data_IF_193342882285
#
_entry.id   IF_193342882285
#
_cell.length_a   1.000
_cell.length_b   1.000
_cell.length_c   1.000
_cell.angle_alpha   90.00
_cell.angle_beta   90.00
_cell.angle_gamma   90.00
#
_symmetry.space_group_name_H-M   'P 1'
#
loop_
_entity.id
_entity.type
_entity.pdbx_description
1 polymer ?
#
# COMPACT_ATOMS: atom_id res chain seq x y z
N UNK A 1 7.76 18.92 21.01
CA UNK A 1 6.05 19.12 20.82
C UNK A 1 5.83 20.23 19.69
N UNK A 2 6.38 19.60 18.44
CA UNK A 2 6.04 20.50 17.40
C UNK A 2 5.04 19.70 16.84
N UNK A 3 3.67 20.06 16.90
CA UNK A 3 2.76 19.67 16.23
C UNK A 3 2.41 20.53 15.02
N UNK A 4 3.33 21.08 14.12
CA UNK A 4 2.67 21.48 12.65
C UNK A 4 1.51 20.96 11.82
N UNK A 5 0.30 21.90 11.44
CA UNK A 5 -0.35 21.46 10.90
C UNK A 5 -0.18 20.71 9.51
N UNK A 6 -0.87 19.32 9.63
CA UNK A 6 -0.27 18.83 7.87
C UNK A 6 -0.64 19.72 7.07
N UNK A 7 -0.06 19.64 5.58
CA UNK A 7 -0.99 20.29 4.63
C UNK A 7 -1.95 18.80 4.57
N UNK A 8 -2.90 19.02 4.31
CA UNK A 8 -4.54 17.95 4.09
C UNK A 8 -3.96 17.40 2.44
N UNK A 9 -2.65 16.80 2.02
CA UNK A 9 -2.75 16.40 0.72
C UNK A 9 -3.77 15.61 0.46
N UNK A 10 -4.57 15.44 -0.21
CA UNK A 10 -5.62 14.12 0.01
C UNK A 10 -4.78 13.58 -1.06
N UNK A 11 -5.00 11.81 -1.08
CA UNK A 11 -4.54 10.90 -1.35
C UNK A 11 -4.59 10.49 -3.05
N UNK A 12 -4.03 10.58 -3.84
CA UNK A 12 -4.47 10.78 -5.16
C UNK A 12 -4.51 9.46 -5.85
N UNK A 13 -5.51 9.09 -6.64
CA UNK A 13 -5.88 7.82 -7.62
C UNK A 13 -4.89 7.33 -8.33
N UNK A 14 -4.69 6.68 -8.71
CA UNK A 14 -3.68 5.82 -9.81
C UNK A 14 -4.31 5.10 -10.42
N UNK A 15 -4.33 5.08 -11.93
CA UNK A 15 -5.04 4.01 -12.77
C UNK A 15 -4.64 3.31 -13.69
N UNK A 16 -4.47 2.50 -13.82
CA UNK A 16 -3.51 1.64 -14.73
C UNK A 16 -4.64 0.63 -15.83
N UNK A 17 -4.13 0.97 -16.98
CA UNK A 17 -5.02 -0.04 -18.13
C UNK A 17 -4.42 -0.54 -19.21
N UNK A 18 -4.58 -1.85 -19.48
CA UNK A 18 -4.35 -2.45 -20.62
C UNK A 18 -2.62 -2.54 -20.49
N UNK A 19 -1.97 -2.96 -19.09
CA UNK A 19 -0.56 -2.51 -19.38
C UNK A 19 -0.03 -3.75 -19.08
N UNK A 20 1.08 -3.84 -20.49
CA UNK A 20 2.21 -4.98 -20.60
C UNK A 20 3.25 -4.09 -20.69
N UNK A 21 4.88 -5.46 -19.67
CA UNK A 21 5.95 -5.40 -19.77
C UNK A 21 6.60 -6.76 -20.54
N UNK A 22 7.79 -6.18 -20.77
CA UNK A 22 9.13 -7.40 -21.09
C UNK A 22 10.08 -7.08 -20.87
N UNK A 23 11.07 -7.87 -20.89
CA UNK A 23 12.45 -7.83 -20.61
C UNK A 23 13.22 -9.16 -22.12
N UNK A 24 13.37 -8.11 -23.07
CA UNK A 24 13.77 -9.05 -24.12
C UNK A 24 12.62 -9.84 -24.42
N UNK A 25 12.88 -11.35 -24.61
CA UNK A 25 11.56 -11.86 -25.11
C UNK A 25 10.99 -12.33 -23.72
N UNK A 26 11.28 -12.19 -22.43
CA UNK A 26 10.26 -12.29 -21.15
C UNK A 26 9.37 -12.15 -21.02
N UNK A 27 8.04 -11.91 -21.06
CA UNK A 27 6.89 -11.58 -20.64
C UNK A 27 6.87 -11.47 -19.60
N UNK A 28 6.61 -10.28 -18.28
CA UNK A 28 6.60 -10.06 -16.59
C UNK A 28 5.21 -10.23 -16.34
N UNK A 29 4.61 -9.30 -17.58
CA UNK A 29 2.86 -8.99 -17.15
C UNK A 29 2.23 -8.76 -18.61
N UNK A 30 1.48 -8.78 -18.65
CA UNK A 30 0.30 -8.29 -19.93
C UNK A 30 -0.94 -8.10 -19.36
N UNK A 31 -1.56 -7.09 -20.01
CA UNK A 31 -2.73 -6.40 -19.84
C UNK A 31 -3.34 -6.27 -18.64
N UNK A 32 -2.80 -5.44 -17.83
CA UNK A 32 -2.54 -5.12 -16.59
C UNK A 32 -4.00 -4.35 -16.42
N UNK A 33 -4.69 -4.70 -15.43
CA UNK A 33 -5.74 -3.17 -15.41
C UNK A 33 -6.15 -3.27 -14.07
N UNK A 34 -5.95 -2.10 -12.91
CA UNK A 34 -6.29 -1.85 -12.00
C UNK A 34 -6.24 -0.08 -11.44
N UNK A 35 -6.81 -0.02 -10.24
CA UNK A 35 -7.26 1.45 -10.28
C UNK A 35 -6.65 1.55 -8.61
N UNK A 36 -5.73 2.10 -8.06
CA UNK A 36 -5.69 2.54 -6.58
C UNK A 36 -6.50 3.11 -6.13
N UNK A 37 -7.17 3.15 -4.98
CA UNK A 37 -8.00 4.17 -4.87
C UNK A 37 -7.71 5.44 -4.13
N UNK A 38 -7.91 6.74 -4.18
CA UNK A 38 -7.94 7.75 -3.55
C UNK A 38 -7.81 7.66 -2.11
N UNK A 39 -6.44 7.39 -1.41
CA UNK A 39 -6.35 7.25 -0.11
C UNK A 39 -6.17 6.42 0.81
N UNK A 40 -6.52 5.36 -0.26
CA UNK A 40 -7.02 4.06 0.38
C UNK A 40 -5.57 3.37 0.05
N UNK A 41 -5.44 1.81 1.52
CA UNK A 41 -4.32 1.08 1.47
C UNK A 41 -5.21 -0.15 1.05
N UNK A 42 -4.08 -0.30 -0.59
CA UNK A 42 -3.99 -1.25 -1.26
C UNK A 42 -2.80 -2.15 -1.34
N UNK A 43 -2.61 -3.94 -1.53
CA UNK A 43 -1.90 -4.74 -1.24
C UNK A 43 -1.78 -5.51 -2.47
N UNK A 44 -0.51 -5.29 -3.29
CA UNK A 44 -0.39 -6.81 -4.29
C UNK A 44 0.57 -7.68 -4.19
N UNK A 45 -0.50 -8.89 -4.17
CA UNK A 45 0.07 -9.97 -3.65
C UNK A 45 0.79 -10.46 -4.97
N UNK A 46 1.62 -11.90 -4.49
CA UNK A 46 2.05 -13.15 -5.84
C UNK A 46 3.35 -13.46 -5.47
N UNK A 47 3.81 -14.81 -5.59
CA UNK A 47 4.61 -15.29 -5.56
C UNK A 47 5.87 -14.85 -5.73
N UNK A 48 7.55 -14.93 -5.05
CA UNK A 48 8.84 -14.12 -5.73
C UNK A 48 8.97 -14.26 -7.32
N UNK A 49 9.70 -13.59 -7.77
CA UNK A 49 9.71 -13.37 -9.21
C UNK A 49 8.24 -12.78 -10.44
N UNK A 50 7.21 -12.75 -9.48
CA UNK A 50 5.90 -12.53 -10.37
C UNK A 50 5.94 -10.92 -10.81
N UNK A 51 6.83 -10.38 -10.96
CA UNK A 51 7.12 -8.67 -11.69
C UNK A 51 6.63 -7.73 -10.73
N UNK A 52 6.16 -7.82 -9.33
CA UNK A 52 5.39 -7.14 -8.34
C UNK A 52 6.56 -5.54 -7.93
N UNK A 53 7.55 -6.15 -7.91
CA UNK A 53 8.72 -4.41 -7.78
C UNK A 53 8.72 -4.63 -9.14
N UNK A 54 8.49 -4.86 -10.36
CA UNK A 54 8.69 -3.82 -11.72
C UNK A 54 7.43 -3.53 -12.12
N UNK A 55 6.05 -3.93 -11.82
CA UNK A 55 4.92 -3.05 -11.22
C UNK A 55 5.10 -1.28 -10.48
N UNK A 56 5.50 -1.78 -9.63
CA UNK A 56 5.83 -0.84 -8.65
C UNK A 56 6.77 0.29 -9.14
N UNK A 57 7.85 -0.14 -10.03
CA UNK A 57 8.88 0.81 -11.06
C UNK A 57 8.36 1.14 -11.93
N UNK A 58 7.05 0.76 -11.98
CA UNK A 58 6.67 1.10 -14.04
C UNK A 58 5.45 2.72 -13.09
N UNK A 59 4.69 2.21 -12.15
CA UNK A 59 4.27 3.36 -11.64
C UNK A 59 4.86 4.89 -11.19
N UNK A 60 6.17 4.64 -11.31
CA UNK A 60 6.91 5.72 -10.85
C UNK A 60 7.80 6.61 -12.11
N UNK A 61 7.31 5.81 -13.19
CA UNK A 61 8.24 5.74 -14.25
C UNK A 61 9.73 5.62 -14.50
N UNK A 62 9.82 4.34 -13.55
CA UNK A 62 11.44 3.93 -13.22
C UNK A 62 11.37 3.21 -14.99
N UNK A 63 10.98 2.22 -14.72
CA UNK A 63 10.76 1.28 -15.99
C UNK A 63 9.51 1.76 -16.86
N UNK A 64 9.81 1.54 -18.03
CA UNK A 64 8.72 1.95 -19.44
C UNK A 64 7.94 0.82 -19.65
N UNK A 65 6.29 0.77 -19.40
CA UNK A 65 5.86 -0.20 -20.15
C UNK A 65 5.88 -0.30 -21.55
N UNK A 66 5.57 -1.30 -22.38
CA UNK A 66 5.87 -1.48 -24.25
C UNK A 66 4.35 -0.86 -24.09
N UNK A 67 3.06 -1.35 -23.09
CA UNK A 67 1.56 -1.50 -23.85
C UNK A 67 1.16 -0.36 -22.46
N UNK A 68 -0.06 -0.07 -22.49
CA UNK A 68 -1.12 0.13 -21.43
C UNK A 68 -1.21 1.98 -21.15
N UNK A 69 -1.46 2.37 -20.37
CA UNK A 69 -1.50 3.48 -19.90
C UNK A 69 -1.52 3.52 -18.26
N UNK A 70 -0.78 5.06 -17.33
CA UNK A 70 -0.67 4.59 -16.28
C UNK A 70 -1.15 6.37 -15.86
N UNK A 71 -2.21 6.66 -15.31
CA UNK A 71 -2.99 7.80 -15.16
C UNK A 71 -3.10 8.21 -13.37
N UNK A 72 -1.79 9.45 -13.64
CA UNK A 72 -2.17 9.63 -11.63
C UNK A 72 -2.44 11.54 -12.04
N UNK A 73 -2.85 11.74 -11.25
CA UNK A 73 -3.61 13.13 -11.35
C UNK A 73 -3.87 13.66 -12.96
N UNK A 74 -4.80 13.16 -13.63
CA UNK A 74 -5.03 13.50 -14.70
C UNK A 74 -3.71 13.09 -16.23
N UNK A 75 -2.85 12.96 -15.52
CA UNK A 75 -1.87 13.38 -16.16
C UNK A 75 -1.26 11.57 -16.87
N UNK A 76 -1.13 10.97 -18.11
CA UNK A 76 -0.86 9.41 -18.50
C UNK A 76 1.02 9.58 -18.48
N UNK A 77 1.58 9.08 -17.59
CA UNK A 77 3.29 8.82 -17.33
C UNK A 77 3.61 8.68 -18.82
N UNK A 78 2.94 7.73 -19.22
CA UNK A 78 3.52 7.29 -20.50
C UNK A 78 3.88 8.25 -21.35
N UNK A 79 2.58 9.27 -21.76
CA UNK A 79 2.88 10.22 -22.52
C UNK A 79 3.32 11.58 -22.48
N UNK A 80 3.73 11.80 -21.19
CA UNK A 80 4.06 13.16 -20.50
C UNK A 80 5.24 13.53 -21.13
N UNK A 81 5.58 14.98 -20.63
CA UNK A 81 7.15 15.27 -21.14
C UNK A 81 7.97 14.88 -19.82
N UNK A 82 9.20 15.21 -20.13
CA UNK A 82 10.03 15.12 -18.52
C UNK A 82 9.81 16.03 -17.09
N UNK A 83 9.38 17.10 -17.83
CA UNK A 83 9.14 18.18 -16.67
C UNK A 83 7.95 17.61 -15.85
N UNK A 84 6.53 16.81 -16.72
CA UNK A 84 5.17 16.60 -15.94
C UNK A 84 5.70 15.04 -15.29
N UNK A 85 6.73 14.79 -15.74
CA UNK A 85 6.71 13.26 -15.15
C UNK A 85 7.82 13.57 -13.68
N UNK A 86 8.97 14.38 -14.25
CA UNK A 86 9.62 14.98 -12.57
C UNK A 86 8.48 15.83 -11.44
N UNK A 87 7.44 16.29 -11.59
CA UNK A 87 6.69 17.29 -11.08
C UNK A 87 5.85 15.84 -10.59
N UNK A 88 4.87 14.64 -11.49
CA UNK A 88 4.50 13.12 -10.67
C UNK A 88 5.15 12.82 -9.76
N UNK A 89 6.81 12.52 -10.05
CA UNK A 89 7.48 12.09 -9.03
C UNK A 89 7.93 12.67 -7.99
N UNK A 90 7.40 13.86 -7.33
CA UNK A 90 7.32 14.40 -6.08
C UNK A 90 6.31 14.69 -5.36
N UNK A 91 5.48 13.80 -6.37
CA UNK A 91 4.25 13.12 -5.40
C UNK A 91 4.00 11.49 -5.07
N UNK A 92 5.43 11.64 -4.92
CA UNK A 92 5.84 9.86 -4.49
C UNK A 92 6.76 9.48 -3.55
N UNK A 93 5.98 9.11 -1.92
CA UNK A 93 6.94 8.36 -1.59
C UNK A 93 7.17 7.08 -1.68
N UNK A 94 8.64 6.49 -1.73
CA UNK A 94 8.73 5.52 -1.96
C UNK A 94 9.87 4.62 -1.17
N UNK A 95 9.47 3.69 -0.60
CA UNK A 95 10.02 2.80 0.25
C UNK A 95 10.63 1.16 -0.31
N UNK A 96 12.09 0.85 -0.84
CA UNK A 96 12.23 0.18 -1.11
C UNK A 96 12.90 -1.29 -0.09
N UNK A 97 12.64 -2.35 -0.99
CA UNK A 97 12.64 -3.60 0.27
C UNK A 97 14.07 -3.16 1.51
N UNK A 98 15.49 -2.83 1.23
CA UNK A 98 16.33 -2.42 1.89
C UNK A 98 16.71 -1.09 2.92
N UNK A 99 15.57 -0.27 2.48
CA UNK A 99 15.47 1.28 2.77
C UNK A 99 16.37 2.17 1.51
N UNK A 100 17.07 1.20 0.84
CA UNK A 100 17.78 2.04 -0.17
C UNK A 100 18.34 3.47 0.49
N UNK A 101 18.90 3.48 1.82
CA UNK A 101 19.23 4.68 2.25
C UNK A 101 21.20 4.67 1.79
N UNK A 102 21.62 6.17 1.45
CA UNK A 102 22.58 6.16 1.05
C UNK A 102 24.01 5.95 2.51
N UNK A 103 24.65 5.07 2.02
CA UNK A 103 25.83 4.47 3.13
C UNK A 103 26.89 5.31 3.69
N UNK A 104 26.79 6.27 3.23
CA UNK A 104 27.96 7.59 3.01
C UNK A 104 27.51 8.61 3.80
N UNK A 105 26.03 8.46 4.38
CA UNK A 105 25.06 9.76 4.80
C UNK A 105 24.67 9.17 6.55
N UNK A 106 24.48 9.68 7.38
CA UNK A 106 23.97 9.85 8.66
C UNK A 106 22.19 9.52 8.40
N UNK A 107 21.96 8.84 8.93
CA UNK A 107 19.82 9.24 9.01
C UNK A 107 19.44 10.24 8.78
N UNK A 108 20.05 11.22 9.80
CA UNK A 108 19.61 13.14 9.17
C UNK A 108 19.78 13.30 7.91
N UNK A 109 20.66 13.11 7.61
CA UNK A 109 21.45 13.13 6.26
C UNK A 109 20.73 12.99 5.28
N UNK A 110 20.36 11.32 5.55
CA UNK A 110 19.36 10.41 4.33
C UNK A 110 17.64 10.88 3.99
N UNK A 111 17.09 11.56 5.20
CA UNK A 111 16.06 11.62 5.69
C UNK A 111 15.75 13.34 4.99
N UNK A 112 16.76 14.10 5.27
CA UNK A 112 16.73 15.54 4.57
C UNK A 112 17.13 15.81 3.20
N UNK A 113 17.61 14.79 2.79
CA UNK A 113 18.30 14.57 1.04
C UNK A 113 16.89 15.58 0.32
N UNK A 114 15.95 15.08 0.25
CA UNK A 114 15.25 14.97 -0.31
C UNK A 114 14.48 16.96 -0.58
N UNK A 115 14.51 17.17 0.70
CA UNK A 115 14.21 18.01 1.04
C UNK A 115 15.05 19.38 0.55
N UNK A 116 16.50 19.42 0.81
CA UNK A 116 17.08 19.82 0.19
C UNK A 116 17.87 19.88 -1.42
N UNK A 117 17.25 18.38 -2.01
CA UNK A 117 17.46 19.00 -3.88
C UNK A 117 16.35 19.45 -4.33
N UNK A 118 15.00 19.33 -3.69
CA UNK A 118 13.73 19.70 -4.21
C UNK A 118 12.70 20.64 -3.82
N UNK A 119 13.87 21.17 -2.77
CA UNK A 119 12.78 23.11 -2.15
C UNK A 119 14.04 23.88 -1.88
N UNK A 120 13.15 24.98 -1.37
CA UNK A 120 14.18 25.86 -1.24
C UNK A 120 14.13 26.42 0.12
N UNK A 121 14.17 25.60 0.91
CA UNK A 121 13.39 25.90 2.69
C UNK A 121 14.80 26.05 3.34
N UNK A 122 14.91 26.39 3.99
CA UNK A 122 15.50 26.68 5.45
C UNK A 122 16.60 25.92 5.91
N UNK A 123 17.80 25.19 6.40
CA UNK A 123 18.24 24.19 7.17
C UNK A 123 17.38 24.22 8.88
N UNK A 124 17.42 24.84 9.07
CA UNK A 124 16.18 25.55 10.23
C UNK A 124 15.07 24.74 9.84
N UNK A 125 14.48 24.66 9.10
CA UNK A 125 12.74 24.32 8.41
C UNK A 125 13.05 22.77 8.01
N UNK A 126 13.97 22.67 7.68
CA UNK A 126 14.55 21.31 7.23
C UNK A 126 14.90 20.45 8.47
N UNK A 127 15.30 21.04 9.55
CA UNK A 127 15.47 20.34 11.03
C UNK A 127 14.30 19.94 11.14
N UNK A 128 13.49 20.53 11.29
CA UNK A 128 12.20 20.65 12.04
C UNK A 128 11.46 19.48 11.43
N UNK A 129 11.11 19.39 10.05
CA UNK A 129 10.44 18.14 8.92
C UNK A 129 10.95 17.49 9.92
N UNK A 130 12.45 17.13 9.50
CA UNK A 130 13.46 15.74 9.39
C UNK A 130 13.08 15.40 10.86
N UNK A 131 13.00 15.84 12.05
CA UNK A 131 13.22 15.28 13.35
C UNK A 131 11.47 14.74 13.58
N UNK A 132 10.58 15.51 12.87
CA UNK A 132 9.32 15.39 13.39
C UNK A 132 9.20 13.96 11.88
N UNK A 133 9.94 13.58 11.05
CA UNK A 133 9.05 12.30 10.55
C UNK A 133 10.28 11.33 11.31
N UNK A 134 11.28 11.64 11.77
CA UNK A 134 12.12 10.95 12.63
C UNK A 134 11.53 10.72 13.88
N UNK A 135 10.25 11.29 14.51
CA UNK A 135 10.20 11.18 15.42
C UNK A 135 8.54 9.99 14.90
N UNK A 136 7.81 10.39 13.86
CA UNK A 136 7.04 9.20 13.50
C UNK A 136 7.29 8.01 13.24
N UNK A 137 8.34 7.66 12.88
CA UNK A 137 9.15 6.66 12.68
C UNK A 137 9.63 6.00 13.95
N UNK A 138 9.45 6.40 14.89
CA UNK A 138 10.46 6.33 16.39
C UNK A 138 11.97 5.48 16.16
N UNK A 139 12.55 7.04 15.52
CA UNK A 139 14.05 6.86 15.68
C UNK A 139 14.89 8.35 15.78
N UNK A 140 13.87 8.56 17.19
CA UNK A 140 14.64 10.33 17.56
C UNK A 140 15.90 9.01 18.37
N UNK A 141 16.96 9.61 18.93
CA UNK A 141 18.12 9.78 19.07
C UNK A 141 18.97 8.49 18.36
N UNK A 142 18.52 8.41 16.86
CA UNK A 142 19.45 7.72 16.14
C UNK A 142 20.16 8.25 14.84
N UNK A 143 20.07 9.56 15.40
CA UNK A 143 19.79 10.64 13.92
C UNK A 143 21.29 10.39 13.04
N UNK A 144 22.11 10.63 14.20
CA UNK A 144 23.89 10.97 13.44
C UNK A 144 24.12 9.22 13.35
N UNK A 145 23.57 8.49 13.53
CA UNK A 145 23.82 6.66 12.98
C UNK A 145 24.11 6.82 11.77
N UNK A 146 25.44 5.93 11.36
CA UNK A 146 25.06 5.51 9.87
C UNK A 146 24.17 4.43 9.63
N UNK A 147 23.50 3.99 8.29
CA UNK A 147 23.08 2.65 8.09
C UNK A 147 23.86 1.05 8.44
N UNK A 148 24.94 1.24 8.23
CA UNK A 148 25.52 -0.09 9.09
C UNK A 148 25.39 0.22 10.34
N UNK A 149 25.30 1.01 11.37
CA UNK A 149 24.98 1.02 12.48
C UNK A 149 23.50 0.13 13.36
N UNK A 150 22.85 0.36 12.52
CA UNK A 150 21.52 0.11 13.08
C UNK A 150 20.97 -0.99 12.23
N UNK A 151 19.48 -1.92 12.78
CA UNK A 151 19.15 -3.12 12.85
C UNK A 151 18.18 -2.79 11.08
N UNK A 152 17.96 -3.64 10.68
CA UNK A 152 17.37 -3.99 9.73
C UNK A 152 16.08 -3.15 9.38
N UNK A 153 15.12 -3.32 10.90
CA UNK A 153 13.64 -2.69 11.08
C UNK A 153 13.98 -1.47 11.03
N UNK A 154 15.02 -0.94 11.46
CA UNK A 154 15.48 0.72 11.72
C UNK A 154 15.63 1.18 10.45
N UNK A 155 16.84 0.17 9.35
CA UNK A 155 16.90 1.08 8.10
C UNK A 155 15.36 1.04 7.44
N UNK A 156 14.27 0.04 7.67
CA UNK A 156 13.24 0.29 6.53
C UNK A 156 12.42 1.60 7.18
N UNK A 157 12.30 1.41 8.64
CA UNK A 157 11.50 3.06 9.41
C UNK A 157 12.23 3.91 8.62
N UNK A 158 14.09 4.63 8.88
CA UNK A 158 14.31 5.41 8.19
C UNK A 158 14.33 5.60 6.68
N UNK A 159 14.07 4.86 6.07
CA UNK A 159 13.65 4.45 4.62
C UNK A 159 12.25 5.14 4.23
N UNK A 160 11.44 4.94 5.22
CA UNK A 160 10.05 5.08 5.67
C UNK A 160 10.05 6.43 5.69
N UNK A 161 11.13 7.24 6.72
CA UNK A 161 10.86 8.42 7.09
C UNK A 161 11.46 9.36 5.73
N UNK A 162 12.22 8.90 5.63
CA UNK A 162 12.61 9.78 4.18
C UNK A 162 11.62 9.50 2.87
N UNK A 163 10.83 8.90 2.68
CA UNK A 163 10.21 8.53 1.79
C UNK A 163 9.25 9.27 1.98
N UNK A 164 8.43 9.75 3.22
CA UNK A 164 7.37 10.45 4.15
C UNK A 164 7.94 12.28 4.12
N UNK A 165 9.03 12.56 3.58
CA UNK A 165 9.30 13.95 4.28
C UNK A 165 9.36 15.02 3.36
N UNK A 166 8.28 14.68 2.11
CA UNK A 166 8.18 15.59 1.20
C UNK A 166 6.33 15.47 1.22
N UNK A 167 5.93 15.28 2.64
CA UNK A 167 4.63 14.61 2.44
C UNK A 167 3.52 14.45 1.17
N UNK A 168 3.72 13.37 0.70
CA UNK A 168 3.86 12.44 -0.50
C UNK A 168 2.17 12.30 -0.60
N UNK A 169 1.78 12.28 -1.34
CA UNK A 169 -0.16 11.93 -1.77
C UNK A 169 -0.05 10.25 -2.24
N UNK A 170 0.96 9.86 -2.63
CA UNK A 170 1.22 8.43 -3.21
C UNK A 170 2.62 7.74 -2.22
N UNK A 171 2.13 6.88 -1.44
CA UNK A 171 3.58 6.09 -1.22
C UNK A 171 3.44 4.89 -1.67
N UNK A 172 4.79 4.09 -1.78
CA UNK A 172 4.89 2.85 -2.93
C UNK A 172 5.93 1.93 -2.00
N UNK A 173 5.50 0.83 -1.48
CA UNK A 173 6.16 0.35 -0.08
C UNK A 173 6.19 -1.04 -0.76
N UNK A 174 7.73 -1.41 -0.90
CA UNK A 174 8.34 -2.71 -1.57
C UNK A 174 9.13 -3.73 -0.91
N UNK A 175 8.01 -4.65 -0.30
CA UNK A 175 8.55 -5.94 0.17
C UNK A 175 9.39 -5.23 1.76
N UNK A 176 7.79 -4.64 2.76
CA UNK A 176 8.18 -3.78 3.94
C UNK A 176 8.84 -5.18 5.36
N UNK A 177 8.30 -6.01 4.71
CA UNK A 177 8.78 -7.23 5.93
C UNK A 177 9.94 -8.08 5.65
N UNK A 178 10.21 -7.96 4.68
CA UNK A 178 11.60 -8.97 4.20
C UNK A 178 13.16 -8.70 5.54
N UNK A 179 13.06 -10.03 5.69
CA UNK A 179 14.54 -10.22 6.66
C UNK A 179 13.85 -9.39 7.93
N UNK A 180 12.78 -9.09 8.44
CA UNK A 180 12.17 -8.92 9.60
C UNK A 180 11.33 -10.04 10.60
N UNK A 181 11.99 -9.94 11.97
CA UNK A 181 10.73 -11.31 12.50
C UNK A 181 9.73 -10.24 12.42
N UNK A 182 8.51 -11.65 12.82
CA UNK A 182 6.70 -11.40 13.19
C UNK A 182 6.32 -10.44 13.88
N UNK A 183 6.94 -9.73 14.83
CA UNK A 183 6.19 -8.91 15.79
C UNK A 183 6.65 -7.61 14.91
N UNK A 184 8.11 -7.25 14.61
CA UNK A 184 8.33 -5.75 13.76
C UNK A 184 7.65 -5.89 12.74
N UNK A 185 7.30 -6.76 11.48
CA UNK A 185 6.32 -6.87 10.63
C UNK A 185 4.89 -6.26 11.36
N UNK A 186 4.14 -6.65 12.17
CA UNK A 186 3.22 -6.09 12.64
C UNK A 186 3.50 -4.76 12.97
N UNK A 187 4.17 -3.70 13.69
CA UNK A 187 5.03 -2.53 13.90
C UNK A 187 5.13 -1.97 12.78
N UNK A 188 5.65 -2.56 11.68
CA UNK A 188 5.99 -1.92 10.47
C UNK A 188 4.25 -1.97 10.00
N UNK A 189 3.61 -2.44 9.74
CA UNK A 189 1.88 -2.59 9.33
C UNK A 189 1.15 -1.58 10.04
N UNK A 190 1.39 -1.22 11.50
CA UNK A 190 0.52 -0.08 12.43
C UNK A 190 1.29 1.09 11.70
N UNK A 191 2.70 1.33 11.44
CA UNK A 191 3.09 2.62 10.80
C UNK A 191 2.19 3.03 9.99
N UNK A 192 2.24 1.67 8.96
CA UNK A 192 1.66 2.55 7.68
C UNK A 192 -0.05 2.41 7.66
N UNK A 193 -0.52 2.28 8.64
CA UNK A 193 -1.98 2.85 9.17
C UNK A 193 -1.63 3.43 9.45
N UNK A 194 -1.17 4.19 10.92
CA UNK A 194 -1.03 5.25 11.29
C UNK A 194 -0.94 6.66 10.53
N UNK A 195 0.00 6.32 9.59
CA UNK A 195 0.88 6.97 8.87
C UNK A 195 -0.13 7.61 7.42
N UNK A 196 -1.07 6.54 7.29
CA UNK A 196 -2.44 6.51 6.46
C UNK A 196 -3.65 7.84 7.17
N UNK A 197 -3.96 6.96 8.13
CA UNK A 197 -4.48 7.89 9.04
C UNK A 197 -4.03 9.36 9.00
N UNK A 198 -2.94 9.69 9.23
CA UNK A 198 -2.70 10.94 9.23
C UNK A 198 -2.49 11.89 8.31
N UNK A 199 -1.92 11.29 7.17
CA UNK A 199 -2.24 12.11 5.77
C UNK A 199 -2.91 11.96 4.27
N UNK A 200 -3.46 10.90 4.70
CA UNK A 200 -4.93 10.05 3.64
C UNK A 200 -3.94 9.86 2.63
N UNK A 201 -2.74 9.50 2.59
CA UNK A 201 -1.93 9.15 1.03
C UNK A 201 -2.31 7.43 0.96
N UNK A 202 -2.58 7.34 -0.74
CA UNK A 202 -2.84 6.52 -1.33
C UNK A 202 -1.67 5.54 -1.25
N UNK A 203 -2.18 4.13 -1.14
CA UNK A 203 -0.80 3.41 -0.31
C UNK A 203 -0.64 1.99 -0.86
N UNK A 204 0.33 1.74 -2.14
CA UNK A 204 0.63 0.19 -2.30
C UNK A 204 1.53 -0.48 -1.49
N UNK A 205 1.23 -1.32 -1.07
CA UNK A 205 2.06 -2.35 -0.32
C UNK A 205 2.14 -3.69 -1.73
N UNK A 206 3.65 -4.14 -2.06
CA UNK A 206 4.01 -4.98 -2.62
C UNK A 206 4.37 -5.67 -1.67
N UNK A 207 4.13 -7.31 -1.45
CA UNK A 207 4.34 -8.06 -0.56
C UNK A 207 3.84 -9.76 -0.93
N UNK A 208 5.09 -10.35 -0.06
CA UNK A 208 4.14 -11.86 -0.37
C UNK A 208 3.88 -12.61 1.09
N UNK A 209 3.65 -11.57 1.93
CA UNK A 209 3.35 -11.90 3.60
C UNK A 209 1.56 -11.81 3.59
N UNK A 210 1.07 -12.96 3.53
CA UNK A 210 -0.32 -13.30 4.15
C UNK A 210 -0.58 -12.69 5.10
N UNK A 211 -0.26 -12.37 6.66
CA UNK A 211 -0.62 -11.72 7.53
C UNK A 211 -0.69 -10.44 7.23
N UNK A 212 0.31 -9.81 6.67
CA UNK A 212 -0.48 -8.05 6.05
C UNK A 212 -1.20 -8.34 5.38
N UNK A 213 -1.29 -9.23 4.06
CA UNK A 213 -2.33 -9.00 3.13
C UNK A 213 -3.93 -9.60 3.92
N UNK A 214 -3.82 -10.23 5.31
CA UNK A 214 -5.32 -10.43 5.95
C UNK A 214 -5.56 -9.14 6.86
N UNK A 215 -4.72 -8.51 6.99
CA UNK A 215 -5.00 -7.28 8.50
C UNK A 215 -4.51 -5.89 7.90
N UNK A 216 -4.01 -5.52 6.55
CA UNK A 216 -3.60 -4.42 6.75
C UNK A 216 -4.65 -3.62 5.47
N UNK A 217 -4.52 -4.22 4.29
CA UNK A 217 -5.34 -3.35 3.12
C UNK A 217 -6.52 -3.06 3.21
N UNK A 218 -7.12 -1.99 2.33
CA UNK A 218 -8.26 -1.64 2.18
C UNK A 218 -9.05 -2.66 0.69
N UNK A 219 -7.67 -2.57 -0.13
CA UNK A 219 -8.08 -3.33 -1.65
C UNK A 219 -6.89 -4.60 -1.45
N UNK A 220 -7.10 -5.66 -2.45
CA UNK A 220 -6.41 -6.80 -2.26
C UNK A 220 -6.02 -6.84 -3.65
N UNK A 221 -4.92 -7.00 -4.49
CA UNK A 221 -4.93 -7.84 -5.72
C UNK A 221 -3.64 -9.35 -5.71
N UNK A 222 -3.67 -9.99 -6.92
CA UNK A 222 -2.52 -11.15 -6.69
C UNK A 222 -2.13 -11.11 -8.57
N UNK A 223 -1.06 -10.60 -8.50
CA UNK A 223 -0.58 -11.38 -9.36
C UNK A 223 0.07 -12.60 -9.54
N UNK A 224 -0.30 -13.39 -11.02
CA UNK A 224 0.28 -14.68 -11.01
C UNK A 224 0.15 -14.95 -12.53
N UNK A 225 1.29 -16.19 -13.15
CA UNK A 225 1.64 -16.36 -14.24
C UNK A 225 1.21 -15.04 -15.61
N UNK A 226 2.23 -13.82 -14.77
CA UNK A 226 2.33 -12.98 -15.73
C UNK A 226 0.66 -11.75 -16.20
N UNK A 227 -0.43 -12.38 -15.13
CA UNK A 227 -1.59 -11.65 -15.03
C UNK A 227 -1.74 -11.24 -13.93
N UNK A 228 -2.75 -10.06 -13.87
CA UNK A 228 -3.44 -9.97 -12.59
C UNK A 228 -4.61 -10.80 -12.46
N UNK A 229 -4.46 -11.89 -11.46
CA UNK A 229 -5.45 -12.82 -11.07
C UNK A 229 -6.84 -12.32 -10.79
N UNK A 230 -6.73 -11.20 -9.77
CA UNK A 230 -8.00 -10.28 -9.36
C UNK A 230 -7.24 -9.33 -8.87
N UNK A 231 -8.44 -7.83 -8.52
CA UNK A 231 -7.72 -7.00 -7.34
C UNK A 231 -9.26 -6.06 -7.06
N UNK A 232 -9.51 -5.99 -6.23
CA UNK A 232 -10.81 -5.33 -5.56
C UNK A 232 -10.50 -5.11 -4.17
N UNK A 233 -11.80 -4.78 -4.03
CA UNK A 233 -11.64 -4.89 -1.88
C UNK A 233 -11.92 -6.57 -1.35
N UNK A 234 -10.94 -5.84 -0.54
CA UNK A 234 -9.98 -7.53 0.38
C UNK A 234 -10.58 -8.25 0.34
N UNK A 235 -12.39 -8.10 0.72
CA UNK A 235 -13.24 -9.51 1.16
C UNK A 235 -13.28 -10.09 -0.47
N UNK A 236 -12.95 -10.12 -1.83
CA UNK A 236 -13.20 -10.72 -2.90
C UNK A 236 -12.17 -11.42 -2.63
N UNK A 237 -10.98 -11.44 -2.44
CA UNK A 237 -9.84 -12.15 -2.19
C UNK A 237 -9.76 -12.92 -1.40
N UNK A 238 -10.26 -12.35 -0.11
CA UNK A 238 -10.38 -12.97 1.20
C UNK A 238 -10.85 -14.79 1.49
N UNK A 239 -12.48 -14.47 0.61
CA UNK A 239 -13.42 -15.20 -0.03
C UNK A 239 -13.35 -16.13 -1.04
N UNK A 240 -12.21 -15.44 -1.85
CA UNK A 240 -12.26 -16.27 -3.47
C UNK A 240 -12.04 -17.69 -3.59
N UNK A 241 -12.96 -18.71 -3.93
CA UNK A 241 -12.56 -19.85 -4.66
C UNK A 241 -11.72 -20.27 -5.11
N UNK A 242 -10.74 -18.76 -6.41
CA UNK A 242 -9.93 -19.26 -7.36
C UNK A 242 -8.72 -20.22 -6.94
N UNK A 243 -8.39 -21.17 -7.02
CA UNK A 243 -7.19 -22.34 -6.51
C UNK A 243 -6.24 -21.70 -6.37
N UNK A 244 -5.21 -20.62 -6.84
CA UNK A 244 -3.82 -20.06 -6.63
C UNK A 244 -3.81 -19.42 -5.25
N UNK A 245 -5.58 -18.22 -5.25
CA UNK A 245 -5.79 -17.16 -4.69
C UNK A 245 -5.37 -18.03 -3.16
N UNK A 246 -6.23 -18.92 -2.89
CA UNK A 246 -6.82 -20.07 -2.27
C UNK A 246 -5.21 -20.60 -1.25
N UNK A 247 -4.74 -21.15 -2.32
CA UNK A 247 -3.52 -21.76 -1.89
C UNK A 247 -2.08 -20.67 -1.20
N UNK A 248 -2.40 -19.57 -2.24
CA UNK A 248 -1.62 -18.60 -1.43
C UNK A 248 -1.97 -18.21 -0.06
N UNK A 249 -2.93 -17.59 -0.01
CA UNK A 249 -3.32 -17.37 1.08
C UNK A 249 -3.47 -17.97 2.36
N UNK A 250 -3.64 -19.77 2.23
CA UNK A 250 -3.32 -20.62 3.27
C UNK A 250 -1.81 -21.00 2.98
N UNK A 251 -1.03 -20.79 2.77
CA UNK A 251 0.25 -21.13 2.67
C UNK A 251 0.22 -22.64 2.23
N UNK A 252 -0.49 -23.05 1.28
CA UNK A 252 -0.64 -24.62 1.26
C UNK A 252 0.13 -24.63 -0.05
N UNK A 253 0.75 -25.78 0.41
CA UNK A 253 1.68 -26.75 -1.31
C UNK A 253 0.97 -27.19 -1.88
N UNK A 254 -0.80 -27.44 -1.86
CA UNK A 254 -1.46 -27.82 -2.84
C UNK A 254 -1.99 -26.90 -3.61
N UNK A 255 -1.74 -27.03 -4.62
CA UNK A 255 -2.18 -26.01 -5.87
C UNK A 255 -1.24 -25.82 -6.87
N UNK A 256 -1.51 -24.48 -7.35
CA UNK A 256 -1.37 -23.99 -8.89
C UNK A 256 0.78 -23.66 -8.93
N UNK A 257 0.04 -23.27 -7.63
CA UNK A 257 1.58 -22.60 -7.19
C UNK A 257 3.01 -23.38 -7.04
N UNK A 258 3.98 -23.32 -7.79
CA UNK A 258 4.97 -24.83 -7.52
C UNK A 258 6.35 -24.31 -6.68
N UNK A 259 7.28 -24.93 -6.19
CA UNK A 259 8.95 -24.51 -5.70
C UNK A 259 9.54 -23.68 -6.55
N UNK A 260 9.53 -23.61 -7.55
CA UNK A 260 10.48 -22.92 -8.77
C UNK A 260 9.67 -22.06 -9.72
N UNK A 261 8.26 -22.62 -10.17
CA UNK A 261 7.44 -22.01 -11.34
C UNK A 261 5.98 -22.49 -11.06
N UNK A 262 5.65 -22.78 -11.44
CA UNK A 262 3.95 -22.71 -11.74
C UNK A 262 3.76 -24.65 -12.05
N UNK A 263 3.23 -25.99 -11.15
CA UNK A 263 3.10 -26.79 -11.18
C UNK A 263 2.47 -26.97 -12.45
N UNK A 264 2.45 -28.14 -13.31
CA UNK A 264 2.23 -28.75 -14.11
C UNK A 264 1.10 -30.05 -13.62
N UNK A 265 -0.31 -29.88 -14.52
CA UNK A 265 -0.91 -30.90 -14.72
C UNK A 265 -0.89 -32.02 -13.33
N UNK A 266 0.24 -32.88 -14.13
CA UNK A 266 0.59 -34.28 -13.16
C UNK A 266 1.19 -34.23 -11.90
N UNK A 267 1.82 -33.08 -11.97
CA UNK A 267 2.31 -32.52 -10.14
C UNK A 267 1.20 -32.11 -9.42
N UNK A 268 0.06 -31.56 -10.13
CA UNK A 268 -1.34 -30.79 -9.34
C UNK A 268 -2.21 -32.55 -9.22
N UNK A 269 -2.04 -33.33 -10.14
CA UNK A 269 -3.12 -34.51 -9.81
C UNK A 269 -2.47 -35.39 -8.84
N UNK A 270 -1.08 -35.77 -8.60
CA UNK A 270 -0.51 -36.26 -7.39
C UNK A 270 -0.51 -35.67 -6.48
N UNK A 271 -0.45 -34.24 -5.93
CA UNK A 271 -0.91 -33.71 -5.37
C UNK A 271 -2.39 -33.83 -4.56
N UNK A 272 -2.99 -34.02 -5.46
CA UNK A 272 -4.82 -33.95 -5.19
C UNK A 272 -4.59 -35.27 -4.80
N UNK A 273 -4.36 -36.32 -5.46
CA UNK A 273 -4.37 -37.88 -4.99
C UNK A 273 -4.03 -38.34 -3.58
N UNK A 274 -2.81 -37.25 -3.68
CA UNK A 274 -2.11 -37.54 -2.06
C UNK A 274 -3.03 -36.80 -0.94
N UNK A 275 -3.53 -35.53 -1.35
CA UNK A 275 -4.85 -35.28 -0.52
C UNK A 275 -5.70 -36.19 -0.29
N UNK A 276 -6.19 -36.85 -1.13
CA UNK A 276 -7.66 -37.33 -1.31
C UNK A 276 -7.64 -38.70 -0.22
N UNK A 277 -5.69 -39.46 -0.39
CA UNK A 277 -5.60 -40.47 0.18
C UNK A 277 -4.99 -40.01 1.54
N UNK A 278 -5.69 -38.65 2.63
CA UNK A 278 -5.40 -38.25 3.65
C UNK A 278 -4.12 -37.69 4.25
N UNK A 279 -3.39 -37.31 2.91
CA UNK A 279 -1.92 -36.68 3.26
C UNK A 279 -2.19 -34.72 3.32
N UNK A 280 -1.85 -34.89 4.57
CA UNK A 280 -1.71 -33.22 4.70
C UNK A 280 -0.52 -33.01 5.12
N UNK A 281 -0.81 -31.45 4.05
CA UNK A 281 0.49 -30.59 3.92
C UNK A 281 0.99 -30.00 5.04
N UNK A 282 0.43 -30.01 6.29
CA UNK A 282 0.68 -29.11 7.81
C UNK A 282 -0.54 -27.77 7.46
N UNK A 283 -0.59 -27.17 6.27
CA UNK A 283 -1.46 -26.10 6.51
C UNK A 283 -2.76 -25.99 6.74
N UNK A 284 -3.48 -24.99 7.60
CA UNK A 284 -4.59 -24.56 7.97
C UNK A 284 -5.40 -23.76 7.01
N UNK A 285 -6.54 -24.77 6.32
CA UNK A 285 -7.45 -23.66 5.40
C UNK A 285 -8.44 -22.53 6.81
N UNK A 286 -7.73 -21.58 6.23
CA UNK A 286 -8.40 -20.38 6.88
C UNK A 286 -9.42 -19.30 6.48
N UNK A 287 -9.84 -19.48 6.32
CA UNK A 287 -11.40 -19.17 5.62
C UNK A 287 -11.96 -17.67 5.96
N UNK A 288 -12.76 -16.75 5.64
CA UNK A 288 -13.28 -15.40 5.86
C UNK A 288 -12.33 -14.44 5.83
N UNK A 289 -13.42 -13.74 6.64
CA UNK A 289 -12.67 -11.64 6.57
C UNK A 289 -12.17 -11.78 7.94
N UNK A 290 -10.56 -11.78 8.06
CA UNK A 290 -9.99 -11.27 9.52
C UNK A 290 -10.18 -9.81 9.72
N UNK A 291 -10.80 -9.31 10.43
CA UNK A 291 -10.81 -8.21 11.01
C UNK A 291 -9.65 -7.16 10.73
N UNK A 292 -9.88 -6.27 9.66
CA UNK A 292 -8.75 -5.19 9.83
C UNK A 292 -8.50 -4.09 11.07
N UNK A 293 -6.68 -3.90 10.86
CA UNK A 293 -5.88 -3.39 11.75
C UNK A 293 -6.28 -1.93 11.69
N UNK A 294 -6.30 -1.31 13.06
CA UNK A 294 -7.13 -0.18 13.14
C UNK A 294 -5.73 0.57 13.72
N UNK A 295 -6.04 1.64 12.99
CA UNK A 295 -5.10 3.07 13.52
C UNK A 295 -4.86 3.35 15.00
N UNK A 296 -3.63 3.34 15.57
CA UNK A 296 -3.48 3.73 17.04
C UNK A 296 -4.22 4.53 17.83
N UNK A 297 -5.09 4.46 18.65
CA UNK A 297 -5.75 4.98 19.47
C UNK A 297 -5.23 6.56 19.41
N UNK A 298 -6.11 7.75 19.53
CA UNK A 298 -5.25 9.36 19.53
C UNK A 298 -4.95 9.51 17.65
N UNK A 299 -4.82 8.51 16.79
CA UNK A 299 -4.52 9.08 15.27
C UNK A 299 -5.98 9.57 14.97
N UNK A 300 -5.79 10.19 14.23
CA UNK A 300 -7.08 10.69 13.31
C UNK A 300 -7.91 9.82 12.44
N UNK A 301 -9.16 9.79 12.63
CA UNK A 301 -9.65 8.97 11.75
C UNK A 301 -9.33 9.09 10.18
N UNK A 302 -9.21 7.73 9.82
CA UNK A 302 -8.85 7.50 8.12
C UNK A 302 -10.06 7.97 7.31
N UNK A 303 -9.87 9.05 6.88
CA UNK A 303 -10.93 9.21 5.77
C UNK A 303 -11.32 8.94 4.61
N UNK A 304 -10.21 7.59 4.14
CA UNK A 304 -10.13 6.31 3.83
C UNK A 304 -11.47 5.85 3.73
N UNK A 305 -11.78 5.19 5.01
CA UNK A 305 -12.66 4.25 5.18
C UNK A 305 -13.94 4.77 5.07
N UNK A 306 -14.53 5.98 4.83
CA UNK A 306 -16.04 6.17 4.40
C UNK A 306 -15.99 6.28 2.74
N UNK A 307 -15.01 6.77 2.30
CA UNK A 307 -15.28 6.64 0.90
C UNK A 307 -14.74 5.06 -0.16
N UNK A 308 -14.51 4.66 0.55
CA UNK A 308 -14.42 2.94 0.66
C UNK A 308 -15.62 2.36 0.29
N UNK A 309 -16.30 2.86 1.95
CA UNK A 309 -17.83 1.87 1.69
C UNK A 309 -18.67 2.60 0.92
N UNK A 310 -18.46 4.05 0.49
CA UNK A 310 -19.53 4.92 -0.40
C UNK A 310 -19.26 3.66 -1.83
N UNK A 311 -18.04 3.64 -2.14
CA UNK A 311 -17.34 3.04 -3.55
C UNK A 311 -17.91 1.51 -3.72
N UNK A 312 -17.58 0.99 -2.26
CA UNK A 312 -17.94 -0.59 -2.50
C UNK A 312 -19.42 -0.93 -2.72
N UNK A 313 -20.07 -0.02 -1.39
CA UNK A 313 -21.45 -0.13 -1.82
C UNK A 313 -22.25 0.05 -3.37
N UNK A 314 -22.05 0.79 -3.89
CA UNK A 314 -22.38 1.54 -5.28
C UNK A 314 -21.88 0.51 -6.25
N UNK A 315 -20.77 -0.36 -5.88
CA UNK A 315 -20.14 -2.11 -6.53
C UNK A 315 -20.84 -2.90 -6.66
N UNK A 316 -21.30 -3.02 -5.66
CA UNK A 316 -21.25 -4.50 -4.60
C UNK A 316 -22.08 -5.70 -5.54
N UNK A 317 -22.86 -5.18 -5.98
CA UNK A 317 -23.74 -5.65 -7.23
C UNK A 317 -23.29 -6.42 -8.11
N UNK A 318 -21.88 -5.65 -8.72
CA UNK A 318 -21.08 -6.27 -9.60
C UNK A 318 -19.92 -7.25 -9.25
N UNK A 319 -19.80 -7.75 -7.49
CA UNK A 319 -18.86 -8.40 -6.57
C UNK A 319 -19.71 -9.56 -7.25
N UNK A 320 -18.27 -10.95 -7.00
CA UNK A 320 -18.69 -12.12 -6.53
C UNK A 320 -19.77 -12.50 -5.31
N UNK A 321 -20.98 -13.14 -5.51
CA UNK A 321 -21.48 -13.73 -4.94
C UNK A 321 -21.03 -13.59 -3.20
N UNK A 322 -20.20 -14.76 -2.98
CA UNK A 322 -19.07 -15.33 -2.31
C UNK A 322 -18.63 -13.88 -1.28
N UNK A 323 -18.46 -12.93 -1.79
CA UNK A 323 -18.14 -11.69 -1.04
C UNK A 323 -19.02 -10.43 -0.55
N UNK A 324 -20.26 -10.48 -0.98
CA UNK A 324 -21.24 -9.76 -1.17
C UNK A 324 -21.59 -9.67 0.40
N UNK A 325 -21.89 -11.14 1.03
CA UNK A 325 -22.54 -10.79 2.31
C UNK A 325 -21.43 -10.12 3.55
N UNK A 326 -19.99 -10.74 3.51
CA UNK A 326 -18.69 -10.66 4.49
C UNK A 326 -18.60 -9.09 4.21
N UNK A 327 -19.00 -8.54 2.43
CA UNK A 327 -18.60 -6.97 2.75
C UNK A 327 -19.88 -6.53 3.44
N UNK A 328 -21.51 -7.14 3.57
CA UNK A 328 -22.21 -6.20 3.79
C UNK A 328 -21.87 -6.21 5.28
N UNK A 329 -21.49 -7.46 5.90
CA UNK A 329 -21.14 -7.32 7.30
C UNK A 329 -19.99 -6.48 7.64
N UNK A 330 -18.93 -6.27 7.23
CA UNK A 330 -18.34 -5.14 7.52
C UNK A 330 -17.78 -3.92 7.63
N UNK A 331 -19.11 -3.38 6.72
CA UNK A 331 -19.79 -2.37 6.38
C UNK A 331 -20.74 -2.11 7.52
N UNK A 332 -21.54 -3.35 8.07
CA UNK A 332 -22.68 -3.28 9.23
C UNK A 332 -21.90 -2.92 10.69
N UNK A 333 -21.12 -3.27 10.69
CA UNK A 333 -20.36 -3.22 12.24
C UNK A 333 -19.72 -1.65 12.43
N UNK A 334 -19.80 -1.03 11.40
CA UNK A 334 -19.40 0.55 11.79
C UNK A 334 -20.76 0.80 12.25
N UNK A 335 -22.14 0.89 12.11
CA UNK A 335 -22.59 1.62 12.23
C UNK A 335 -22.88 2.48 14.17
N UNK A 336 -22.08 1.15 14.67
CA UNK A 336 -22.24 1.44 16.19
C UNK A 336 -21.41 2.77 16.23
N UNK A 337 -20.29 3.20 15.83
CA UNK A 337 -18.87 3.88 16.08
C UNK A 337 -19.62 5.25 15.57
N UNK A 338 -20.05 5.62 14.43
CA UNK A 338 -19.80 6.61 13.59
C UNK A 338 -20.84 7.28 13.52
N UNK A 339 -21.22 8.75 14.10
CA UNK A 339 -21.92 9.70 14.32
C UNK A 339 -21.43 10.78 13.64
N UNK A 340 -21.25 10.81 11.99
CA UNK A 340 -20.22 12.09 11.93
C UNK A 340 -21.19 13.47 12.17
N UNK A 341 -20.90 14.39 13.04
CA UNK A 341 -21.55 15.36 12.55
C UNK A 341 -21.97 16.29 11.57
N UNK A 342 -23.21 16.31 11.02
CA UNK A 342 -23.39 16.81 9.64
C UNK A 342 -22.93 18.88 9.80
N UNK A 343 -22.19 19.08 8.70
CA UNK A 343 -21.26 20.49 9.08
C UNK A 343 -23.06 21.35 8.91
N UNK A 344 -23.30 21.97 9.38
CA UNK A 344 -24.54 22.88 9.48
C UNK A 344 -23.82 24.12 9.02
N UNK A 345 -23.98 24.66 7.59
CA UNK A 345 -23.67 26.03 7.08
C UNK A 345 -25.27 26.83 7.27
N UNK A 346 -25.08 27.52 8.43
CA UNK A 346 -26.25 28.50 8.73
C UNK A 346 -25.73 29.77 9.77
N UNK A 347 -25.04 30.71 9.57
CA UNK A 347 -24.57 31.64 10.69
C UNK A 347 -24.28 32.78 9.78
N UNK A 348 -24.57 33.07 8.54
CA UNK A 348 -24.61 34.77 8.30
C UNK A 348 -25.56 35.49 8.96
N UNK A 349 -25.00 36.20 10.38
CA UNK A 349 -25.35 37.17 10.90
C UNK A 349 -24.75 38.39 10.59
N UNK A 350 -25.34 39.39 9.69
CA UNK A 350 -25.44 40.56 9.48
C UNK A 350 -25.14 41.43 11.01
N UNK A 351 -23.93 41.77 10.69
CA UNK A 351 -23.76 43.49 11.68
C UNK A 351 -24.70 44.90 11.63
N UNK A 352 -25.73 44.76 12.20
CA UNK A 352 -27.07 45.56 12.26
C UNK A 352 -26.51 46.65 13.36
N UNK A 353 -25.83 47.87 13.09
CA UNK A 353 -25.49 48.93 14.09
C UNK A 353 -27.14 49.13 15.13
N UNK A 354 -26.89 49.08 16.10
CA UNK A 354 -28.27 50.65 16.69
C UNK A 354 -28.30 50.79 18.56
N UNK A 355 -27.36 51.86 18.51
CA UNK A 355 -28.10 52.82 19.77
C UNK A 355 -28.28 52.32 21.14
N UNK A 356 -27.63 52.55 22.03
CA UNK A 356 -28.34 52.34 23.46
C UNK A 356 -27.16 53.00 24.66
#
# INVERSE_FOLDING_TARGET
>A
MYRTAWRFAVGVEVSVEGLTKSFGSQKIWQDVTLTLPAGEVSALLGPSGTGKSVFLKSLIGLLRPEQGSIVIDGTDILQCTSKELYEIRQMFGVLFQDGALFGSMNLYDNVAFPLREHTKKSESDIRKIVMEKLELNGLIGAENKLPGEISGGMRKRAGLARALVLDPEIILVDEPDSGLDPVRTTYLSQLLIDINAQIDATILIVTHNINLARTVPDNLGMLFRKQLVMFGPREVLLTSEEPVVKQFLNGSKIGPIGMSEEKDDSQMAAELAMKEAGHHDGSQEVSGVVPQMQATPGMPVRQAVGRRQARVRSILHTLPPEAQQPILESLGDDQATQVIPAYNDSGAESSSWSHG
#
